data_IF_221106876432
#
_entry.id   IF_221106876432
#
_cell.length_a   1.000
_cell.length_b   1.000
_cell.length_c   1.000
_cell.angle_alpha   90.00
_cell.angle_beta   90.00
_cell.angle_gamma   90.00
#
_symmetry.space_group_name_H-M   'P 1'
#
loop_
_entity.id
_entity.type
_entity.pdbx_description
1 polymer ?
#
# COMPACT_ATOMS: atom_id res chain seq x y z
N UNK A 1 7.15 6.25 11.25
CA UNK A 1 6.33 6.88 9.83
C UNK A 1 6.56 5.97 8.67
N UNK A 2 7.38 5.91 8.18
CA UNK A 2 8.27 5.19 7.21
C UNK A 2 8.70 3.82 7.81
N UNK A 3 8.38 3.50 8.62
CA UNK A 3 8.11 1.65 8.84
C UNK A 3 6.92 1.74 8.71
N UNK A 4 5.88 2.14 9.31
CA UNK A 4 4.34 1.86 9.15
C UNK A 4 3.74 2.09 7.69
N UNK A 5 4.03 3.02 6.60
CA UNK A 5 3.83 2.95 5.69
C UNK A 5 4.35 1.45 4.64
N UNK A 6 6.20 1.51 5.22
CA UNK A 6 6.28 0.60 4.35
C UNK A 6 5.90 -1.02 4.49
N UNK A 7 5.23 -1.31 5.86
CA UNK A 7 4.63 -2.07 6.48
C UNK A 7 3.11 -2.54 5.59
N UNK A 8 2.63 -1.37 5.42
CA UNK A 8 0.97 -1.34 4.89
C UNK A 8 1.56 -1.70 3.50
N UNK A 9 2.17 -1.09 2.50
CA UNK A 9 2.10 -1.15 1.43
C UNK A 9 2.48 -2.65 1.06
N UNK A 10 3.70 -3.39 1.67
CA UNK A 10 4.38 -4.74 2.16
C UNK A 10 2.82 -5.48 2.04
N UNK A 11 1.96 -5.13 2.76
CA UNK A 11 0.97 -6.13 3.18
C UNK A 11 0.18 -6.33 2.35
N UNK A 12 -0.08 -4.88 1.79
CA UNK A 12 -0.82 -4.66 0.48
C UNK A 12 -0.65 -5.21 -1.11
N UNK A 13 0.86 -5.37 -0.87
CA UNK A 13 1.35 -6.05 -1.53
C UNK A 13 1.39 -7.75 -1.93
N UNK A 14 1.62 -8.27 -0.14
CA UNK A 14 1.37 -9.75 -0.20
C UNK A 14 -0.13 -10.31 -0.12
N UNK A 15 -0.99 -9.17 -0.15
CA UNK A 15 -2.80 -9.49 -0.49
C UNK A 15 -2.85 -9.60 -1.87
N UNK A 16 -2.03 -9.14 -2.88
CA UNK A 16 -2.06 -9.12 -4.14
C UNK A 16 -1.32 -10.53 -4.95
N UNK A 17 -0.43 -10.74 -4.03
CA UNK A 17 0.51 -11.82 -4.46
C UNK A 17 0.35 -13.18 -3.80
N UNK A 18 -0.58 -13.10 -3.39
CA UNK A 18 -1.67 -14.30 -2.24
C UNK A 18 -2.74 -14.99 -2.63
N UNK A 19 -3.34 -15.60 -2.99
CA UNK A 19 -4.54 -16.17 -3.25
C UNK A 19 -5.56 -15.52 -1.71
N UNK A 20 -6.39 -14.96 -2.14
CA UNK A 20 -7.43 -14.90 -3.88
C UNK A 20 -7.09 -13.49 -5.03
N UNK A 21 -5.66 -13.24 -4.67
CA UNK A 21 -4.69 -12.10 -5.65
C UNK A 21 -5.32 -11.11 -5.51
N UNK A 22 -6.02 -9.97 -3.96
CA UNK A 22 -6.70 -9.28 -4.06
C UNK A 22 -6.25 -8.15 -4.45
N UNK A 23 -7.15 -7.17 -5.44
CA UNK A 23 -6.89 -6.02 -6.18
C UNK A 23 -7.97 -5.09 -5.03
N UNK A 24 -7.05 -3.98 -4.48
CA UNK A 24 -7.81 -3.16 -3.71
C UNK A 24 -8.46 -1.75 -4.96
N UNK A 25 -9.17 -1.45 -5.39
CA UNK A 25 -9.64 -0.16 -5.84
C UNK A 25 -9.98 0.77 -5.01
N UNK A 26 -10.53 0.91 -3.67
CA UNK A 26 -10.41 1.96 -2.85
C UNK A 26 -9.74 1.29 -1.58
N UNK A 27 -8.73 2.37 -0.99
CA UNK A 27 -8.51 2.25 0.20
C UNK A 27 -8.71 3.53 1.20
N UNK A 28 -9.43 3.39 1.72
CA UNK A 28 -9.66 4.12 3.14
C UNK A 28 -8.83 4.05 4.75
N UNK A 29 -8.26 4.80 5.39
CA UNK A 29 -7.34 4.71 6.34
C UNK A 29 -8.77 5.38 7.66
N UNK A 30 -8.64 4.12 8.50
CA UNK A 30 -10.04 4.46 9.32
C UNK A 30 -9.23 5.00 10.65
N UNK A 31 -8.29 4.45 10.69
CA UNK A 31 -7.64 4.97 12.06
C UNK A 31 -5.88 4.56 12.04
N UNK A 32 -5.81 6.25 12.51
CA UNK A 32 -4.18 6.54 12.40
C UNK A 32 -3.46 6.46 13.73
N UNK A 33 -2.26 5.91 14.44
CA UNK A 33 -2.01 6.15 15.79
C UNK A 33 -0.41 6.30 15.36
N UNK A 34 0.07 8.06 15.49
CA UNK A 34 1.07 8.00 15.22
C UNK A 34 2.29 8.01 16.53
N UNK A 35 1.77 7.71 17.85
CA UNK A 35 2.32 7.34 18.86
C UNK A 35 2.70 6.17 19.25
N UNK A 36 2.07 4.84 18.44
CA UNK A 36 2.01 3.20 18.07
C UNK A 36 2.40 2.81 17.10
N UNK A 37 2.39 3.61 16.30
CA UNK A 37 2.68 3.63 14.50
C UNK A 37 1.77 2.30 14.38
N UNK A 38 0.71 2.45 14.59
CA UNK A 38 -0.44 1.57 14.12
C UNK A 38 -1.37 2.18 12.62
N UNK A 39 -1.70 1.89 12.23
CA UNK A 39 -2.99 1.92 11.15
C UNK A 39 -3.64 1.05 10.84
N UNK A 40 -5.34 1.40 10.94
CA UNK A 40 -5.89 0.33 10.24
C UNK A 40 -6.59 1.08 8.82
N UNK A 41 -6.61 0.06 7.92
CA UNK A 41 -6.73 0.27 6.77
C UNK A 41 -7.78 -0.70 6.41
N UNK A 42 -9.16 -0.03 5.24
CA UNK A 42 -10.16 -1.06 4.85
C UNK A 42 -9.63 -0.64 3.70
N UNK A 43 -9.66 -1.59 2.54
CA UNK A 43 -9.46 -1.71 1.17
C UNK A 43 -11.03 -2.40 0.66
N UNK A 44 -11.04 -2.18 -0.56
CA UNK A 44 -12.35 -2.46 -1.28
C UNK A 44 -11.74 -2.73 -2.62
N UNK A 45 -12.45 -4.26 -2.59
CA UNK A 45 -11.94 -4.50 -4.49
C UNK A 45 -12.43 -5.69 -4.75
N UNK A 46 -11.59 -6.40 -5.55
CA UNK A 46 -11.84 -7.74 -5.73
C UNK A 46 -10.69 -8.55 -6.58
N UNK A 47 -11.05 -10.10 -6.79
CA UNK A 47 -9.76 -10.85 -6.93
C UNK A 47 -9.28 -10.36 -8.33
N UNK A 48 -8.02 -10.36 -8.33
CA UNK A 48 -7.24 -10.46 -9.81
C UNK A 48 -7.63 -11.40 -10.95
N UNK A 49 -8.08 -10.91 -12.24
CA UNK A 49 -8.61 -11.35 -13.68
C UNK A 49 -7.99 -10.81 -14.40
N UNK A 50 -7.66 -12.23 -15.37
CA UNK A 50 -6.84 -11.58 -16.51
C UNK A 50 -7.79 -10.79 -17.67
N UNK A 51 -9.08 -11.48 -17.52
CA UNK A 51 -9.75 -11.15 -18.60
C UNK A 51 -10.38 -10.01 -18.40
N UNK A 52 -10.66 -9.53 -16.79
CA UNK A 52 -11.34 -8.08 -16.89
C UNK A 52 -10.20 -6.93 -16.55
N UNK A 53 -9.27 -7.34 -16.06
CA UNK A 53 -7.73 -6.61 -15.77
C UNK A 53 -6.54 -6.90 -16.56
N UNK A 54 -6.67 -5.24 -16.87
CA UNK A 54 -5.46 -4.90 -17.86
C UNK A 54 -4.01 -5.39 -17.49
N UNK A 55 -2.97 -5.98 -17.97
CA UNK A 55 -1.81 -6.62 -17.55
C UNK A 55 -1.12 -5.46 -17.48
N UNK A 56 -0.39 -5.07 -16.45
CA UNK A 56 0.38 -4.14 -16.18
C UNK A 56 1.64 -4.35 -15.92
N UNK A 57 2.39 -3.67 -14.51
CA UNK A 57 3.77 -3.94 -14.63
C UNK A 57 3.63 -5.10 -12.97
N UNK A 58 3.88 -5.72 -12.99
CA UNK A 58 4.23 -6.45 -11.58
C UNK A 58 4.81 -5.53 -10.52
N UNK A 59 4.56 -5.55 -9.12
CA UNK A 59 5.63 -5.54 -8.51
C UNK A 59 6.46 -6.13 -7.73
N UNK A 60 7.42 -6.06 -7.17
CA UNK A 60 8.07 -7.11 -6.87
C UNK A 60 8.39 -7.02 -5.41
N UNK A 61 8.87 -5.77 -4.88
CA UNK A 61 8.96 -5.58 -3.82
C UNK A 61 8.45 -3.93 -3.21
N UNK A 62 8.24 -3.52 -2.37
CA UNK A 62 8.54 -2.43 -2.06
C UNK A 62 9.47 -1.74 -0.98
N UNK A 63 10.46 -0.79 -1.10
CA UNK A 63 12.24 -0.82 -0.65
C UNK A 63 11.99 0.57 0.17
N UNK A 64 12.91 0.52 1.20
CA UNK A 64 13.53 1.61 1.84
C UNK A 64 14.53 2.68 1.14
N UNK A 65 14.29 2.64 -0.19
CA UNK A 65 15.51 3.33 -0.77
C UNK A 65 14.74 4.78 -0.82
N UNK A 66 15.33 5.70 -0.76
CA UNK A 66 14.87 7.11 -0.80
C UNK A 66 13.01 7.16 -0.06
N UNK A 67 12.42 6.54 0.67
CA UNK A 67 11.33 6.58 0.80
C UNK A 67 11.41 7.71 1.75
N UNK A 68 10.35 8.93 1.79
CA UNK A 68 10.16 9.90 2.43
C UNK A 68 8.53 10.19 2.90
N UNK A 69 8.64 10.35 4.32
CA UNK A 69 7.27 11.07 4.49
C UNK A 69 7.21 12.98 5.13
N UNK A 70 6.31 13.47 4.05
CA UNK A 70 6.70 14.73 4.20
C UNK A 70 4.93 14.61 4.80
N UNK A 71 4.80 15.54 6.29
CA UNK A 71 4.18 15.82 6.96
C UNK A 71 3.71 17.42 7.50
N UNK A 72 2.61 18.07 6.65
CA UNK A 72 2.03 19.34 6.95
C UNK A 72 0.30 19.27 7.74
N UNK A 73 0.53 20.07 8.41
CA UNK A 73 -0.91 20.37 9.10
C UNK A 73 -1.72 19.99 8.20
N UNK A 74 -2.19 20.18 6.68
CA UNK A 74 -3.18 19.88 5.81
C UNK A 74 -3.19 18.70 5.33
N UNK A 75 -1.93 18.19 5.01
CA UNK A 75 -1.80 17.35 4.20
C UNK A 75 -0.04 16.18 4.92
N UNK A 76 -0.41 15.03 4.17
CA UNK A 76 1.37 14.16 4.34
C UNK A 76 1.13 13.56 3.25
N UNK A 77 2.42 13.40 2.39
CA UNK A 77 2.76 13.65 1.50
C UNK A 77 3.61 12.23 1.46
N UNK A 78 3.56 11.04 0.59
CA UNK A 78 4.63 9.94 0.75
C UNK A 78 5.23 9.68 -0.86
N UNK A 79 6.80 9.34 -0.79
CA UNK A 79 7.27 9.22 -1.71
C UNK A 79 7.84 7.65 -1.48
N UNK A 80 7.56 6.67 -2.28
CA UNK A 80 7.69 5.33 -2.01
C UNK A 80 8.73 4.43 -3.56
N UNK A 81 9.71 4.02 -3.64
CA UNK A 81 10.49 3.55 -4.80
C UNK A 81 10.18 2.29 -4.57
N UNK A 82 9.36 1.83 -5.55
CA UNK A 82 9.23 0.46 -5.68
C UNK A 82 10.07 -0.42 -6.90
N UNK A 83 9.90 -2.10 -6.64
CA UNK A 83 10.93 -2.95 -7.88
C UNK A 83 10.20 -2.98 -8.34
N UNK A 84 10.10 -3.43 -9.89
CA UNK A 84 9.37 -3.67 -10.56
C UNK A 84 9.83 -5.17 -11.79
#
# INVERSE_FOLDING_TARGET
MISLVARLLDEALYAFSTEPFFIGCVAKVLQLDRERFEARVRCWGESFDLAKHPQGTEIKAITYSNMQVHETPLRSDIFVIVDI
#
